data_IF_752055794061
#
_entry.id   IF_752055794061
#
_cell.length_a   1.000
_cell.length_b   1.000
_cell.length_c   1.000
_cell.angle_alpha   90.00
_cell.angle_beta   90.00
_cell.angle_gamma   90.00
#
_symmetry.space_group_name_H-M   'P 1'
#
loop_
_entity.id
_entity.type
_entity.pdbx_description
1 polymer ?
#
# COMPACT_ATOMS: atom_id res chain seq x y z
N UNK A 1 19.06 -3.42 -6.63
CA UNK A 1 18.04 -4.15 -7.65
C UNK A 1 18.50 -5.64 -8.08
N UNK A 2 20.25 -5.10 -8.38
CA UNK A 2 21.14 -6.58 -9.00
C UNK A 2 20.65 -7.73 -8.07
N UNK A 3 20.68 -7.25 -6.59
CA UNK A 3 20.59 -8.65 -5.63
C UNK A 3 19.19 -9.33 -5.58
N UNK A 4 17.98 -8.22 -5.99
CA UNK A 4 16.81 -9.30 -6.50
C UNK A 4 16.55 -9.72 -7.76
N UNK A 5 17.18 -8.89 -8.62
CA UNK A 5 17.57 -9.58 -10.02
C UNK A 5 17.82 -11.10 -9.64
N UNK A 6 19.16 -11.36 -9.34
CA UNK A 6 19.96 -12.37 -8.91
C UNK A 6 19.18 -13.58 -8.25
N UNK A 7 18.46 -13.51 -7.79
CA UNK A 7 17.30 -14.25 -6.91
C UNK A 7 15.75 -14.35 -7.38
N UNK A 8 15.66 -13.66 -8.60
CA UNK A 8 13.97 -13.89 -9.21
C UNK A 8 13.25 -13.04 -8.34
N UNK A 9 13.57 -12.12 -7.48
CA UNK A 9 12.54 -10.83 -6.86
C UNK A 9 12.44 -9.96 -7.67
N UNK A 10 10.99 -10.03 -8.03
CA UNK A 10 10.75 -8.39 -8.84
C UNK A 10 10.18 -7.39 -7.84
N UNK A 11 10.58 -6.41 -8.33
CA UNK A 11 10.62 -4.83 -7.16
C UNK A 11 9.84 -4.04 -7.66
N UNK A 12 9.00 -3.60 -6.78
CA UNK A 12 7.47 -2.54 -6.90
C UNK A 12 8.53 -1.08 -6.74
N UNK A 13 8.59 0.05 -7.54
CA UNK A 13 9.17 1.31 -6.86
C UNK A 13 7.87 1.78 -6.57
N UNK A 14 8.41 2.74 -5.13
CA UNK A 14 7.42 3.65 -4.46
C UNK A 14 8.50 5.07 -4.07
N UNK A 15 7.62 5.84 -3.35
CA UNK A 15 8.37 7.10 -2.59
C UNK A 15 7.53 7.58 -1.54
N UNK A 16 8.17 7.97 -0.25
CA UNK A 16 7.64 8.33 0.50
C UNK A 16 8.11 10.09 0.49
N UNK A 17 8.67 10.45 -0.71
CA UNK A 17 9.63 11.82 -1.08
C UNK A 17 10.34 12.43 0.23
N UNK A 18 11.27 11.83 1.01
CA UNK A 18 11.73 11.64 2.21
C UNK A 18 12.50 12.88 2.50
N UNK A 19 12.27 13.82 2.88
CA UNK A 19 13.42 15.15 3.30
C UNK A 19 14.90 14.97 3.21
N UNK A 20 15.34 15.84 2.59
CA UNK A 20 16.92 15.39 2.36
C UNK A 20 17.23 16.84 2.78
N UNK A 21 18.81 16.89 3.47
CA UNK A 21 18.80 18.49 3.89
C UNK A 21 18.91 19.77 3.10
N UNK A 22 18.62 19.48 1.75
CA UNK A 22 18.12 20.77 0.39
C UNK A 22 16.49 20.75 -0.01
N UNK A 23 15.92 19.85 0.96
CA UNK A 23 14.26 19.83 0.22
C UNK A 23 14.25 19.58 -0.97
N UNK A 24 14.89 18.88 -1.90
CA UNK A 24 15.21 18.57 -3.44
C UNK A 24 13.54 18.53 -3.23
N UNK A 25 12.37 17.57 -3.33
CA UNK A 25 11.18 17.23 -3.09
C UNK A 25 10.10 18.72 -3.44
N UNK A 26 10.56 19.76 -2.53
CA UNK A 26 9.97 20.84 -2.99
C UNK A 26 10.08 21.78 -4.32
N UNK A 27 11.14 20.95 -5.29
CA UNK A 27 11.06 21.31 -6.37
C UNK A 27 10.27 21.11 -7.22
N UNK A 28 9.01 19.79 -6.71
CA UNK A 28 8.74 19.67 -7.59
C UNK A 28 6.94 20.51 -7.93
N UNK A 29 6.97 21.19 -8.62
CA UNK A 29 6.24 22.18 -9.23
C UNK A 29 4.79 21.81 -10.06
N UNK A 30 4.65 20.48 -10.59
CA UNK A 30 3.73 20.32 -11.68
C UNK A 30 4.11 18.73 -11.65
N UNK A 31 3.09 18.25 -12.27
CA UNK A 31 2.54 16.60 -12.98
C UNK A 31 4.14 16.44 -13.93
N UNK A 32 4.24 17.14 -14.80
CA UNK A 32 5.61 16.99 -15.71
C UNK A 32 6.90 17.19 -14.87
N UNK A 33 7.49 17.58 -13.88
CA UNK A 33 8.24 17.62 -12.81
C UNK A 33 8.40 16.20 -11.97
N UNK A 34 7.59 15.85 -11.62
CA UNK A 34 7.23 14.84 -11.10
C UNK A 34 7.48 13.72 -11.90
N UNK A 35 6.69 13.36 -13.33
CA UNK A 35 7.29 12.72 -14.17
C UNK A 35 8.47 12.59 -14.61
N UNK A 36 9.44 13.93 -14.81
CA UNK A 36 10.78 13.77 -14.98
C UNK A 36 11.70 12.78 -14.16
N UNK A 37 10.90 13.56 -12.94
CA UNK A 37 11.95 12.37 -12.02
C UNK A 37 11.87 11.26 -11.58
N UNK A 38 10.74 10.66 -12.11
CA UNK A 38 10.49 9.33 -12.36
C UNK A 38 11.50 8.50 -13.16
N UNK A 39 11.00 9.50 -14.65
CA UNK A 39 11.95 8.90 -15.91
C UNK A 39 13.15 8.80 -15.63
N UNK A 40 13.80 10.25 -15.01
CA UNK A 40 15.82 9.82 -15.13
C UNK A 40 15.56 8.53 -13.70
N UNK A 41 14.93 8.29 -13.18
CA UNK A 41 15.11 6.74 -12.07
C UNK A 41 15.24 5.65 -13.09
N UNK A 42 13.94 5.56 -13.86
CA UNK A 42 13.69 4.49 -14.42
C UNK A 42 14.87 3.97 -15.68
N UNK A 43 15.26 5.22 -16.86
CA UNK A 43 16.14 5.60 -17.21
C UNK A 43 17.86 5.01 -16.79
N UNK A 44 18.21 5.60 -15.24
CA UNK A 44 19.11 4.95 -14.81
C UNK A 44 18.94 3.33 -14.29
N UNK A 45 17.92 2.89 -14.26
CA UNK A 45 17.59 1.15 -13.85
C UNK A 45 17.61 0.42 -15.53
N UNK A 46 17.28 1.44 -16.12
CA UNK A 46 16.98 0.69 -17.31
C UNK A 46 18.77 0.75 -17.83
N UNK A 47 19.77 1.47 -17.58
CA UNK A 47 20.92 1.80 -18.15
C UNK A 47 22.14 -0.02 -18.02
N UNK A 48 21.47 0.29 -16.72
CA UNK A 48 22.29 -1.34 -15.94
C UNK A 48 21.24 -2.48 -16.16
N UNK A 49 20.44 -2.44 -17.18
CA UNK A 49 19.62 -3.22 -18.00
C UNK A 49 18.50 -4.08 -16.67
N UNK A 50 18.34 -3.46 -15.97
CA UNK A 50 17.36 -4.02 -14.48
C UNK A 50 15.53 -3.46 -14.52
N UNK A 51 15.61 -2.80 -15.68
CA UNK A 51 13.96 -2.62 -15.64
C UNK A 51 13.38 -3.80 -16.02
N UNK A 52 13.20 -4.58 -16.38
CA UNK A 52 12.83 -6.23 -16.50
C UNK A 52 12.34 -6.57 -15.17
N UNK A 53 12.96 -5.93 -14.29
CA UNK A 53 12.82 -6.55 -13.00
C UNK A 53 11.95 -5.41 -12.07
N UNK A 54 11.49 -4.32 -12.94
CA UNK A 54 10.30 -3.81 -11.74
C UNK A 54 8.88 -4.10 -12.36
N UNK A 55 8.47 -4.64 -10.99
CA UNK A 55 7.10 -5.15 -11.22
C UNK A 55 5.87 -4.11 -11.40
N UNK A 56 6.10 -2.75 -10.72
CA UNK A 56 5.41 -1.78 -11.18
C UNK A 56 6.21 -0.58 -10.29
N UNK A 57 5.55 0.74 -10.74
CA UNK A 57 5.90 2.27 -10.57
C UNK A 57 4.72 2.74 -9.69
N UNK A 58 4.68 3.11 -8.78
CA UNK A 58 4.00 3.56 -7.51
C UNK A 58 4.59 5.57 -7.75
N UNK A 59 3.66 6.18 -8.41
CA UNK A 59 4.34 7.68 -8.15
C UNK A 59 4.81 8.30 -6.96
N UNK A 60 3.83 7.92 -5.66
CA UNK A 60 3.84 8.26 -4.27
C UNK A 60 2.93 7.39 -3.40
N UNK A 61 3.32 7.01 -2.53
CA UNK A 61 2.75 7.01 -1.25
C UNK A 61 1.61 7.24 -0.81
N UNK A 62 0.68 6.74 -0.69
CA UNK A 62 -0.52 7.29 -0.05
C UNK A 62 -1.14 8.28 -0.55
N UNK A 63 -1.22 8.92 -1.74
CA UNK A 63 -1.49 9.55 -2.54
C UNK A 63 -3.31 9.90 -2.16
N UNK A 64 -3.21 11.06 -2.06
CA UNK A 64 -2.63 12.28 -1.95
C UNK A 64 -2.80 12.93 -0.06
N UNK A 65 -2.15 12.00 0.48
CA UNK A 65 -1.96 12.75 2.15
C UNK A 65 -1.02 13.46 1.74
N UNK A 66 -0.85 14.64 2.48
CA UNK A 66 0.31 16.05 2.79
C UNK A 66 1.65 15.64 3.26
N UNK A 67 1.60 14.23 4.06
CA UNK A 67 2.90 14.06 4.67
C UNK A 67 3.85 13.39 3.59
N UNK A 68 2.87 12.67 2.45
CA UNK A 68 3.95 12.17 1.05
C UNK A 68 3.76 13.21 0.41
N UNK A 69 3.05 14.04 -0.09
CA UNK A 69 2.92 14.69 -0.95
C UNK A 69 2.93 16.44 -0.76
N UNK A 70 4.29 16.72 -0.44
CA UNK A 70 4.72 18.34 0.27
C UNK A 70 4.17 19.14 -1.00
N UNK A 71 4.59 18.93 -2.31
CA UNK A 71 3.98 19.57 -3.76
C UNK A 71 2.92 20.30 -4.14
N UNK A 72 1.96 18.95 -3.13
CA UNK A 72 0.38 19.29 -3.34
C UNK A 72 0.40 20.21 -2.25
N UNK A 73 0.42 20.52 -0.93
CA UNK A 73 -0.24 20.72 -0.09
C UNK A 73 1.53 21.81 0.75
N UNK A 74 1.02 22.86 1.04
CA UNK A 74 1.94 23.73 2.15
C UNK A 74 2.41 23.19 3.66
N UNK A 75 2.18 22.18 3.26
CA UNK A 75 2.73 21.65 4.84
C UNK A 75 2.29 19.73 4.98
N UNK A 76 2.23 19.60 6.23
CA UNK A 76 1.88 17.66 6.45
C UNK A 76 0.93 18.44 6.98
N UNK A 77 0.37 19.32 8.02
CA UNK A 77 -0.68 19.48 8.66
C UNK A 77 -1.68 20.36 7.70
N UNK A 78 -1.96 20.02 6.51
CA UNK A 78 -3.02 20.80 5.86
C UNK A 78 -3.85 19.86 5.42
N UNK A 79 -5.49 20.13 5.57
CA UNK A 79 -6.25 19.45 5.13
C UNK A 79 -6.20 18.42 3.91
N UNK A 80 -6.54 16.92 3.75
CA UNK A 80 -6.73 15.91 2.86
C UNK A 80 -7.67 16.97 1.98
N UNK A 81 -7.29 16.91 0.86
CA UNK A 81 -8.01 17.47 -0.57
C UNK A 81 -8.34 15.67 -1.11
N UNK A 82 -9.40 15.77 -2.11
CA UNK A 82 -10.42 14.54 -2.23
C UNK A 82 -9.77 14.47 -3.79
N UNK A 83 -9.25 12.87 -4.02
CA UNK A 83 -8.71 12.23 -5.51
C UNK A 83 -9.50 12.63 -6.47
N UNK A 84 -10.71 13.31 -6.40
CA UNK A 84 -12.16 13.84 -6.84
C UNK A 84 -11.91 15.38 -7.75
N UNK A 85 -11.34 16.47 -6.82
CA UNK A 85 -10.63 17.17 -6.94
C UNK A 85 -10.01 17.42 -8.35
N UNK A 86 -10.24 18.06 -9.52
CA UNK A 86 -9.77 18.34 -10.44
C UNK A 86 -8.36 18.69 -10.64
N UNK A 87 -7.33 19.25 -9.57
CA UNK A 87 -6.19 19.39 -9.61
C UNK A 87 -5.39 17.96 -9.26
N UNK A 88 -6.07 17.34 -8.09
CA UNK A 88 -5.48 16.79 -7.49
C UNK A 88 -5.67 14.99 -8.13
N UNK A 89 -6.45 15.16 -9.15
CA UNK A 89 -6.43 14.51 -10.16
C UNK A 89 -6.04 14.26 -11.28
N UNK A 90 -5.57 15.52 -11.82
CA UNK A 90 -4.68 15.95 -12.85
C UNK A 90 -3.05 15.33 -12.83
N UNK A 91 -2.30 15.80 -11.46
CA UNK A 91 -1.60 15.18 -11.50
C UNK A 91 -1.00 13.83 -11.60
N UNK A 92 -2.62 13.03 -11.37
CA UNK A 92 -2.31 11.13 -11.55
C UNK A 92 -2.27 11.28 -12.67
N UNK A 93 -3.23 12.22 -13.72
CA UNK A 93 -3.42 11.83 -15.24
C UNK A 93 -2.28 12.50 -15.87
N UNK A 94 -1.82 13.27 -15.62
CA UNK A 94 -0.57 14.33 -16.47
C UNK A 94 0.71 13.62 -16.53
N UNK A 95 0.58 13.14 -15.00
CA UNK A 95 2.16 12.59 -14.55
C UNK A 95 2.64 11.06 -15.39
N UNK A 96 1.28 10.59 -15.23
CA UNK A 96 1.59 9.07 -15.76
C UNK A 96 1.42 9.16 -17.34
N UNK A 97 0.45 9.98 -18.14
CA UNK A 97 1.05 10.54 -19.59
C UNK A 97 2.33 10.36 -19.65
N UNK A 98 2.83 11.19 -19.54
CA UNK A 98 4.44 11.35 -19.77
C UNK A 98 4.98 10.98 -19.22
N UNK A 99 5.26 9.74 -18.25
CA UNK A 99 5.78 8.49 -17.91
C UNK A 99 5.28 7.37 -19.10
N UNK A 100 4.32 6.99 -19.29
CA UNK A 100 3.97 6.28 -20.33
C UNK A 100 4.07 6.77 -21.56
N UNK A 101 4.90 7.76 -22.01
CA UNK A 101 5.21 7.99 -23.42
C UNK A 101 6.30 7.91 -23.50
N UNK A 102 7.63 7.54 -22.33
CA UNK A 102 8.93 7.08 -22.52
C UNK A 102 9.25 5.68 -21.85
N UNK A 103 8.26 5.22 -21.05
CA UNK A 103 8.46 3.40 -20.82
C UNK A 103 6.75 2.99 -20.61
N UNK A 104 6.48 2.96 -21.95
CA UNK A 104 5.28 2.42 -22.48
C UNK A 104 5.02 1.21 -21.31
N UNK A 105 5.96 0.29 -21.57
CA UNK A 105 6.24 -1.30 -20.62
C UNK A 105 5.78 -1.55 -19.30
N UNK A 106 5.81 -0.16 -18.70
CA UNK A 106 6.02 -0.23 -17.47
C UNK A 106 4.26 -0.32 -17.01
N UNK A 107 3.68 -0.91 -15.74
CA UNK A 107 2.98 -0.85 -14.72
C UNK A 107 2.62 0.43 -14.01
N UNK A 108 2.02 1.51 -13.92
CA UNK A 108 1.88 2.24 -13.16
C UNK A 108 0.60 2.59 -12.16
N UNK A 109 0.73 3.31 -10.97
CA UNK A 109 -0.19 3.66 -9.88
C UNK A 109 0.48 4.53 -9.31
N UNK A 110 -1.21 5.29 -8.87
CA UNK A 110 -0.70 5.84 -7.17
C UNK A 110 -1.09 5.33 -5.91
N UNK A 111 -0.86 4.70 -5.08
CA UNK A 111 -1.54 3.84 -3.85
C UNK A 111 -2.16 4.75 -2.85
N UNK A 112 -3.22 4.17 -2.60
CA UNK A 112 -4.34 4.58 -1.74
C UNK A 112 -4.34 4.02 -0.35
N UNK A 113 -4.57 4.93 0.66
CA UNK A 113 -4.76 4.30 2.03
C UNK A 113 -6.52 5.11 2.64
N UNK A 114 -7.49 5.99 2.06
CA UNK A 114 -8.47 6.09 2.79
C UNK A 114 -9.19 6.79 1.52
N UNK A 115 -10.77 6.97 1.84
CA UNK A 115 -11.54 7.51 0.50
C UNK A 115 -12.19 6.06 -0.11
N UNK A 116 -12.17 4.93 0.93
CA UNK A 116 -12.99 3.53 0.48
C UNK A 116 -14.47 3.98 0.19
N UNK A 117 -15.09 4.72 0.83
CA UNK A 117 -15.96 4.84 0.54
C UNK A 117 -16.55 5.13 -0.30
N UNK A 118 -16.45 6.06 -0.92
CA UNK A 118 -16.65 6.91 -2.09
C UNK A 118 -15.70 6.51 -3.67
N UNK A 119 -15.95 5.57 -3.42
CA UNK A 119 -14.95 4.89 -4.32
C UNK A 119 -15.28 5.10 -6.01
N UNK A 120 -17.11 4.85 -6.19
CA UNK A 120 -17.88 4.67 -6.92
C UNK A 120 -17.71 6.11 -7.81
N UNK A 121 -17.04 7.03 -6.84
CA UNK A 121 -16.79 8.28 -7.58
C UNK A 121 -15.69 8.50 -7.78
N UNK A 122 -14.81 8.47 -7.89
CA UNK A 122 -13.26 8.03 -8.36
C UNK A 122 -13.10 7.81 -9.92
N UNK A 123 -12.61 8.29 -10.65
CA UNK A 123 -11.48 8.36 -11.95
C UNK A 123 -10.24 7.81 -11.24
N UNK A 124 -10.31 6.56 -11.55
CA UNK A 124 -9.09 5.76 -11.67
C UNK A 124 -8.51 5.27 -12.81
N UNK A 125 -9.15 5.58 -13.96
CA UNK A 125 -8.75 5.26 -15.29
C UNK A 125 -7.54 5.07 -15.96
N UNK A 126 -6.77 5.93 -15.42
CA UNK A 126 -4.76 6.64 -15.65
C UNK A 126 -4.44 5.52 -15.00
N UNK A 127 -4.55 4.66 -14.05
CA UNK A 127 -3.90 3.89 -13.34
C UNK A 127 -3.58 2.26 -13.60
N UNK A 128 -2.92 1.60 -14.10
CA UNK A 128 -3.02 0.31 -14.85
C UNK A 128 -3.77 -0.97 -13.52
N UNK A 129 -3.28 -0.27 -12.46
CA UNK A 129 -3.58 -1.43 -10.91
C UNK A 129 -3.73 -0.35 -9.76
N UNK A 130 -4.70 -1.03 -8.72
CA UNK A 130 -4.98 -0.20 -7.57
C UNK A 130 -4.10 -0.95 -6.43
N UNK A 131 -3.14 0.20 -5.95
CA UNK A 131 -2.34 -0.27 -4.67
C UNK A 131 -3.02 0.32 -3.34
N UNK A 132 -4.05 -0.39 -3.03
CA UNK A 132 -4.61 0.19 -1.39
C UNK A 132 -4.20 -0.37 -0.23
N UNK A 133 -3.91 0.45 0.99
CA UNK A 133 -3.26 0.16 1.84
C UNK A 133 -4.70 0.00 2.65
N UNK A 134 -5.13 -1.55 3.49
CA UNK A 134 -5.53 -1.50 4.43
C UNK A 134 -5.19 -2.20 5.53
N UNK A 135 -5.85 -1.68 6.46
CA UNK A 135 -5.80 -1.86 8.27
C UNK A 135 -7.14 -2.03 8.67
N UNK A 136 -7.34 -3.14 9.85
CA UNK A 136 -8.71 -3.18 10.63
C UNK A 136 -8.27 -1.63 11.65
N UNK A 137 -7.87 -1.08 11.60
CA UNK A 137 -7.63 -0.27 12.53
C UNK A 137 -7.83 1.04 11.59
N UNK A 138 -8.05 1.29 10.67
CA UNK A 138 -8.62 2.27 10.02
C UNK A 138 -9.54 2.77 10.09
N UNK A 139 -10.17 4.24 10.27
CA UNK A 139 -11.23 4.94 10.22
C UNK A 139 -12.52 4.32 9.56
N UNK A 140 -12.34 4.40 8.35
CA UNK A 140 -13.13 3.89 7.46
C UNK A 140 -13.08 2.22 7.56
N UNK A 141 -12.88 1.35 8.32
CA UNK A 141 -12.49 -0.04 9.07
C UNK A 141 -13.16 0.18 10.53
N UNK A 142 -13.03 0.84 11.30
CA UNK A 142 -13.08 0.46 12.61
C UNK A 142 -12.91 1.63 13.44
N UNK A 143 -13.31 1.65 14.76
CA UNK A 143 -13.17 2.25 15.97
C UNK A 143 -12.17 1.82 17.19
N UNK A 144 -11.36 0.72 16.62
CA UNK A 144 -10.24 0.19 17.51
C UNK A 144 -9.19 1.58 18.35
N UNK A 145 -9.27 2.54 17.24
CA UNK A 145 -7.98 3.38 17.47
C UNK A 145 -8.59 4.30 18.39
N UNK A 146 -10.05 4.37 17.92
CA UNK A 146 -10.57 5.83 19.36
C UNK A 146 -10.58 5.26 20.19
N UNK A 147 -10.97 3.94 20.22
CA UNK A 147 -11.47 3.37 21.81
C UNK A 147 -10.17 3.12 22.47
N UNK A 148 -9.08 3.06 22.11
CA UNK A 148 -7.40 3.17 22.53
C UNK A 148 -7.33 4.50 22.93
N UNK A 149 -7.95 5.70 22.16
CA UNK A 149 -7.87 7.05 22.62
C UNK A 149 -6.50 7.66 21.65
N UNK A 150 -6.29 6.75 20.24
CA UNK A 150 -5.36 7.42 19.75
C UNK A 150 -5.72 7.55 18.32
N UNK A 151 -5.25 9.13 18.39
CA UNK A 151 -5.25 9.41 16.10
C UNK A 151 -4.67 9.29 15.57
N UNK A 152 -4.53 8.03 14.64
CA UNK A 152 -3.48 8.36 13.95
C UNK A 152 -2.50 9.27 12.87
N UNK A 153 -3.58 10.48 12.27
CA UNK A 153 -3.52 11.41 11.86
C UNK A 153 -3.13 12.50 13.07
N UNK A 154 -3.60 13.09 14.49
CA UNK A 154 -3.16 13.48 15.44
C UNK A 154 -1.89 13.45 16.39
N UNK A 155 -1.82 12.13 16.56
CA UNK A 155 -0.40 11.61 17.00
C UNK A 155 0.60 11.20 16.61
N UNK A 156 0.38 11.22 15.00
CA UNK A 156 1.80 10.65 14.28
C UNK A 156 2.43 9.50 14.86
N UNK A 157 3.64 9.75 14.41
CA UNK A 157 4.89 8.52 15.36
C UNK A 157 4.88 8.97 16.50
N UNK A 158 3.92 9.46 17.44
CA UNK A 158 4.52 9.87 18.88
C UNK A 158 4.62 8.41 19.45
N UNK A 159 5.55 8.25 20.27
CA UNK A 159 5.70 6.78 21.04
C UNK A 159 4.56 6.27 22.31
N UNK A 160 3.99 7.68 22.34
CA UNK A 160 2.44 6.94 23.16
C UNK A 160 1.72 6.26 23.24
N UNK A 161 1.51 6.36 21.62
CA UNK A 161 0.54 4.69 20.76
C UNK A 161 1.27 3.34 21.55
N UNK A 162 2.23 3.29 20.85
CA UNK A 162 3.08 2.17 21.61
C UNK A 162 2.32 2.06 23.25
N UNK A 163 2.43 2.57 24.29
CA UNK A 163 2.60 3.04 25.46
C UNK A 163 0.78 2.53 25.77
N UNK A 164 -0.32 2.54 25.07
CA UNK A 164 -1.61 3.06 24.48
C UNK A 164 -2.26 1.37 24.05
N UNK A 165 -1.35 1.11 23.44
CA UNK A 165 -1.43 -0.57 22.50
C UNK A 165 -1.17 -1.48 23.70
N UNK A 166 0.35 -1.74 24.35
CA UNK A 166 0.92 -2.17 25.22
C UNK A 166 -0.46 -2.18 26.66
N UNK A 167 -0.64 -1.06 26.54
CA UNK A 167 -1.46 -1.02 28.00
C UNK A 167 -3.29 -1.75 27.88
N UNK A 168 -3.53 -1.66 26.54
CA UNK A 168 -4.65 -2.56 26.39
C UNK A 168 -5.52 -2.90 25.33
N UNK A 169 -4.38 -2.76 24.06
CA UNK A 169 -4.91 -3.16 22.67
C UNK A 169 -4.76 -4.76 22.36
N UNK A 170 -4.28 -5.46 23.16
CA UNK A 170 -4.59 -6.67 23.06
C UNK A 170 -5.76 -7.30 23.61
N UNK A 171 -6.24 -6.68 24.79
CA UNK A 171 -7.31 -6.92 25.69
C UNK A 171 -8.73 -6.12 25.04
N UNK A 172 -8.82 -5.38 24.18
CA UNK A 172 -9.73 -4.94 23.24
C UNK A 172 -9.67 -5.82 22.09
N UNK A 173 -8.65 -5.93 21.39
CA UNK A 173 -8.94 -7.38 20.43
C UNK A 173 -10.01 -8.44 21.08
N UNK A 174 -8.97 -8.70 22.36
CA UNK A 174 -9.85 -10.01 22.77
C UNK A 174 -11.16 -10.04 23.09
N UNK A 175 -11.63 -8.56 23.14
CA UNK A 175 -13.30 -8.67 23.77
C UNK A 175 -14.18 -8.68 22.98
N UNK A 176 -13.66 -9.20 21.41
CA UNK A 176 -14.30 -9.38 20.01
C UNK A 176 -13.88 -9.63 19.02
N UNK A 177 -12.58 -10.76 19.11
CA UNK A 177 -12.33 -10.76 18.09
C UNK A 177 -12.85 -11.28 16.56
N UNK A 178 -14.09 -11.81 16.63
CA UNK A 178 -14.62 -11.53 15.57
C UNK A 178 -15.27 -10.49 15.04
N UNK A 179 -15.78 -9.78 15.88
CA UNK A 179 -15.97 -8.26 15.31
C UNK A 179 -14.63 -7.73 14.30
N UNK A 180 -13.65 -7.67 14.86
CA UNK A 180 -12.58 -6.87 13.94
C UNK A 180 -12.35 -7.72 13.03
N UNK A 181 -12.33 -9.16 13.25
CA UNK A 181 -12.00 -10.08 11.73
C UNK A 181 -13.65 -9.54 10.96
N UNK A 182 -14.43 -9.24 10.96
CA UNK A 182 -15.85 -9.08 10.36
C UNK A 182 -15.87 -7.51 9.71
N UNK A 183 -15.17 -6.99 10.33
CA UNK A 183 -14.60 -5.17 10.12
C UNK A 183 -13.71 -5.19 8.83
N UNK A 184 -12.30 -6.13 9.39
CA UNK A 184 -11.54 -6.35 8.34
C UNK A 184 -11.80 -6.81 6.99
N UNK A 185 -12.66 -8.04 7.16
CA UNK A 185 -13.13 -8.80 6.04
C UNK A 185 -14.17 -7.64 4.94
N UNK A 186 -15.17 -6.93 5.51
CA UNK A 186 -15.80 -5.75 5.12
C UNK A 186 -15.08 -4.85 4.14
N UNK A 187 -14.08 -4.43 4.86
CA UNK A 187 -13.07 -3.95 3.99
C UNK A 187 -12.30 -4.13 3.01
N UNK A 188 -11.41 -5.15 3.34
CA UNK A 188 -11.15 -6.01 2.20
C UNK A 188 -11.97 -6.52 0.69
N UNK A 189 -13.69 -6.57 1.22
CA UNK A 189 -14.37 -6.83 0.11
C UNK A 189 -14.76 -5.57 -0.74
N UNK A 190 -14.79 -4.51 0.44
CA UNK A 190 -14.64 -3.13 -0.37
C UNK A 190 -13.92 -2.83 -1.38
N UNK A 191 -12.45 -3.29 -1.20
CA UNK A 191 -11.24 -2.77 -1.99
C UNK A 191 -11.55 -4.00 -3.39
N UNK A 192 -12.50 -4.90 -2.78
CA UNK A 192 -12.36 -5.97 -4.21
C UNK A 192 -13.79 -5.61 -4.84
N UNK A 193 -14.44 -4.96 -4.38
CA UNK A 193 -15.73 -4.32 -5.32
C UNK A 193 -14.86 -3.11 -5.98
N UNK A 194 -14.57 -2.29 -5.28
CA UNK A 194 -13.40 -1.40 -6.27
C UNK A 194 -12.86 -1.90 -7.63
N UNK A 195 -12.38 -3.03 -7.20
CA UNK A 195 -11.40 -3.43 -7.81
C UNK A 195 -11.99 -3.93 -9.12
N UNK A 196 -13.68 -4.32 -8.90
CA UNK A 196 -14.71 -5.05 -9.85
C UNK A 196 -15.01 -3.86 -10.79
N UNK A 197 -15.36 -2.85 -9.94
CA UNK A 197 -16.15 -1.73 -10.96
C UNK A 197 -14.66 -1.29 -11.90
N UNK A 198 -13.95 -0.43 -10.83
CA UNK A 198 -12.47 -0.01 -12.09
C UNK A 198 -12.34 -1.21 -12.86
N UNK A 199 -12.42 -2.50 -12.82
CA UNK A 199 -11.88 -3.43 -13.77
C UNK A 199 -10.42 -3.24 -13.65
N UNK A 200 -9.89 -3.62 -12.76
CA UNK A 200 -7.98 -3.18 -11.85
C UNK A 200 -7.72 -4.24 -11.20
N UNK A 201 -6.70 -4.69 -11.16
CA UNK A 201 -5.91 -5.86 -10.34
C UNK A 201 -5.82 -4.90 -8.78
N UNK A 202 -5.87 -5.77 -7.55
CA UNK A 202 -5.26 -5.23 -6.62
C UNK A 202 -3.92 -5.55 -6.12
N UNK A 203 -3.28 -4.78 -5.64
CA UNK A 203 -1.86 -5.13 -4.98
C UNK A 203 -2.21 -4.37 -3.41
N UNK A 204 -1.51 -5.27 -2.05
CA UNK A 204 -1.25 -4.35 -0.76
C UNK A 204 0.18 -4.69 -0.49
N UNK A 205 0.49 -3.79 0.03
CA UNK A 205 1.56 -4.19 0.67
C UNK A 205 1.77 -3.94 2.02
N UNK A 206 0.61 -2.49 2.55
CA UNK A 206 0.44 -2.24 3.53
C UNK A 206 -0.86 -2.42 4.20
N UNK A 207 -0.97 -3.20 5.53
CA UNK A 207 -2.05 -4.11 6.29
C UNK A 207 -1.66 -5.25 6.84
N UNK A 208 -2.02 -5.77 7.72
CA UNK A 208 -3.69 -6.02 7.71
C UNK A 208 -4.32 -5.68 9.08
N UNK A 209 -4.00 -5.66 10.11
CA UNK A 209 -3.98 -5.59 11.29
C UNK A 209 -3.93 -3.91 12.25
N UNK A 210 -2.74 -3.70 12.48
CA UNK A 210 -2.22 -2.27 12.98
C UNK A 210 -1.67 -1.50 11.67
N UNK A 211 -1.52 -0.24 11.99
CA UNK A 211 -0.51 0.94 10.94
C UNK A 211 1.01 0.90 11.71
N UNK A 212 0.74 1.26 12.81
CA UNK A 212 2.13 1.29 14.06
C UNK A 212 2.24 0.06 14.87
N UNK A 213 3.36 -0.36 14.63
CA UNK A 213 3.54 -1.85 15.59
C UNK A 213 5.30 -1.49 15.79
N UNK A 214 5.61 -2.12 16.98
CA UNK A 214 7.07 -2.76 16.57
C UNK A 214 7.37 -3.56 17.91
N UNK A 215 8.53 -4.53 17.92
CA UNK A 215 9.51 -5.14 19.31
C UNK A 215 9.51 -3.93 20.41
N UNK A 216 8.22 -4.16 21.42
CA UNK A 216 8.18 -3.66 22.54
C UNK A 216 7.78 -4.13 23.39
N UNK A 217 7.91 -3.96 25.30
CA UNK A 217 7.72 -4.69 26.22
C UNK A 217 5.77 -4.14 26.13
N UNK A 218 5.38 -5.48 26.45
CA UNK A 218 3.77 -5.38 26.36
C UNK A 218 3.20 -5.60 25.15
N UNK A 219 3.99 -5.62 24.14
CA UNK A 219 3.32 -5.71 22.50
C UNK A 219 3.67 -7.08 22.05
N UNK A 220 2.43 -7.87 22.46
CA UNK A 220 2.31 -9.01 21.90
C UNK A 220 2.15 -9.56 20.22
N UNK A 221 2.94 -10.01 19.85
CA UNK A 221 2.51 -10.20 18.02
C UNK A 221 1.35 -11.21 17.53
N UNK A 222 1.19 -12.09 18.77
CA UNK A 222 0.12 -13.52 17.97
C UNK A 222 -1.32 -12.39 17.82
N UNK A 223 -1.88 -11.25 18.33
CA UNK A 223 -3.24 -11.15 17.85
C UNK A 223 -3.08 -10.51 16.34
N UNK A 224 -1.61 -9.72 16.73
CA UNK A 224 -1.53 -9.32 15.27
C UNK A 224 -1.01 -10.35 13.94
N UNK A 225 -0.84 -10.92 14.43
CA UNK A 225 -0.43 -12.07 13.47
C UNK A 225 -1.66 -12.99 12.45
N UNK A 226 -2.51 -12.91 13.84
CA UNK A 226 -3.76 -14.04 13.46
C UNK A 226 -4.42 -12.72 12.91
N UNK A 227 -4.64 -11.74 12.87
CA UNK A 227 -5.36 -10.47 12.14
C UNK A 227 -4.58 -10.27 10.91
N UNK A 228 -3.42 -10.84 10.28
CA UNK A 228 -3.07 -10.23 9.28
C UNK A 228 -3.03 -11.95 8.61
N UNK A 229 -3.05 -13.01 8.99
CA UNK A 229 -3.03 -14.62 8.52
C UNK A 229 -4.73 -14.55 8.02
N UNK A 230 -5.59 -13.68 8.91
CA UNK A 230 -7.05 -13.50 8.28
C UNK A 230 -7.45 -12.73 7.22
N UNK A 231 -6.28 -11.79 7.15
CA UNK A 231 -6.61 -10.33 5.97
C UNK A 231 -6.27 -10.80 4.79
N UNK A 232 -4.89 -11.94 5.26
CA UNK A 232 -4.38 -12.12 3.91
C UNK A 232 -5.56 -13.42 3.35
N UNK A 233 -5.99 -14.38 3.93
CA UNK A 233 -6.53 -15.51 3.66
C UNK A 233 -8.00 -15.02 3.09
N UNK A 234 -8.60 -14.11 3.40
CA UNK A 234 -9.95 -12.90 2.89
C UNK A 234 -9.27 -11.87 1.46
N UNK A 235 -8.13 -11.69 1.31
CA UNK A 235 -8.18 -11.08 0.30
C UNK A 235 -8.11 -12.31 -1.01
N UNK A 236 -6.93 -13.30 -0.61
CA UNK A 236 -6.66 -14.19 -1.77
C UNK A 236 -7.64 -14.74 -2.22
N UNK A 237 -8.99 -15.00 -1.48
CA UNK A 237 -10.26 -15.88 -1.61
C UNK A 237 -10.93 -14.57 -2.22
N UNK A 238 -11.04 -13.31 -2.71
CA UNK A 238 -11.42 -13.02 -3.33
C UNK A 238 -10.88 -12.93 -4.73
N UNK A 239 -9.95 -13.24 -5.00
CA UNK A 239 -9.62 -13.59 -6.67
C UNK A 239 -9.27 -12.46 -7.42
N UNK A 240 -8.98 -11.56 -6.41
CA UNK A 240 -8.80 -9.80 -6.64
C UNK A 240 -7.35 -9.30 -6.98
N UNK A 241 -6.74 -9.77 -6.29
CA UNK A 241 -5.18 -9.41 -5.94
C UNK A 241 -3.86 -10.19 -6.46
N UNK A 242 -3.50 -9.66 -7.10
CA UNK A 242 -2.22 -10.22 -8.04
C UNK A 242 -1.01 -10.07 -6.83
N UNK A 243 -0.62 -9.21 -6.11
CA UNK A 243 0.41 -9.13 -4.75
C UNK A 243 -0.21 -9.06 -3.85
N UNK A 244 0.20 -9.71 -2.60
CA UNK A 244 -0.04 -9.83 -1.18
C UNK A 244 0.59 -9.90 -0.30
N UNK A 245 0.70 -8.53 0.69
CA UNK A 245 1.75 -8.74 1.58
C UNK A 245 1.35 -9.50 2.95
N UNK A 246 2.25 -9.91 3.83
CA UNK A 246 1.47 -10.32 4.90
C UNK A 246 1.16 -9.54 6.02
N UNK A 247 1.83 -8.35 5.97
CA UNK A 247 2.34 -6.96 6.63
C UNK A 247 3.18 -6.58 6.68
N UNK A 248 2.77 -4.95 6.39
CA UNK A 248 4.17 -3.95 6.83
C UNK A 248 4.94 -4.13 7.52
N UNK A 249 5.05 -5.14 8.27
CA UNK A 249 5.97 -5.00 9.38
C UNK A 249 6.42 -6.60 9.19
N UNK A 250 6.94 -7.38 7.15
CA UNK A 250 7.39 -7.77 7.17
C UNK A 250 8.72 -7.75 6.64
N UNK A 251 9.41 -7.47 7.83
CA UNK A 251 11.13 -6.85 7.57
C UNK A 251 11.63 -7.53 8.76
N UNK A 252 13.20 -7.66 8.65
CA UNK A 252 14.35 -7.86 9.64
C UNK A 252 14.64 -7.10 11.08
N UNK A 253 13.89 -5.68 10.73
CA UNK A 253 13.83 -5.01 12.32
C UNK A 253 13.01 -5.41 13.51
N UNK A 254 11.54 -5.89 12.68
CA UNK A 254 10.30 -6.39 13.24
C UNK A 254 10.73 -8.35 13.82
N UNK A 255 11.59 -8.36 14.88
CA UNK A 255 12.17 -9.61 15.13
C UNK A 255 10.79 -10.62 15.15
N UNK A 256 9.76 -9.72 16.30
CA UNK A 256 8.66 -10.76 16.29
C UNK A 256 7.99 -11.38 15.40
N UNK A 257 7.33 -10.62 14.58
CA UNK A 257 6.75 -10.83 13.64
C UNK A 257 7.90 -11.62 12.22
N UNK A 258 9.34 -11.34 11.95
CA UNK A 258 9.89 -12.17 10.94
C UNK A 258 10.78 -12.95 11.63
N UNK A 259 10.47 -13.74 12.89
CA UNK A 259 11.14 -15.08 13.23
C UNK A 259 10.26 -16.52 12.63
N UNK A 260 9.29 -16.15 12.99
CA UNK A 260 8.12 -17.45 12.87
C UNK A 260 8.12 -17.82 11.11
N UNK A 261 9.31 -18.51 10.85
CA UNK A 261 9.35 -19.14 9.50
C UNK A 261 8.36 -19.78 8.97
N UNK A 262 7.80 -20.93 9.19
CA UNK A 262 6.59 -21.38 9.17
C UNK A 262 5.65 -20.95 8.81
N UNK A 263 5.19 -19.99 9.50
CA UNK A 263 4.16 -18.67 9.50
C UNK A 263 4.39 -18.28 8.41
N UNK A 264 5.14 -17.31 8.27
CA UNK A 264 5.45 -16.67 6.37
C UNK A 264 5.83 -17.97 5.35
N UNK A 265 5.95 -19.30 5.43
CA UNK A 265 6.31 -20.13 4.15
C UNK A 265 4.44 -20.50 4.46
N UNK A 266 3.49 -20.95 5.25
CA UNK A 266 2.26 -21.15 4.87
C UNK A 266 1.84 -19.96 4.32
N UNK A 267 1.75 -18.71 4.64
CA UNK A 267 0.60 -17.72 3.92
C UNK A 267 1.33 -17.56 2.72
N UNK A 268 2.82 -17.27 2.49
CA UNK A 268 3.37 -17.32 1.17
C UNK A 268 2.82 -18.36 0.04
N UNK A 269 2.71 -19.80 0.39
CA UNK A 269 2.00 -20.74 0.11
C UNK A 269 0.85 -20.53 -0.22
N UNK A 270 0.20 -19.84 0.54
CA UNK A 270 -1.62 -19.56 0.65
C UNK A 270 -1.39 -18.77 -0.87
N UNK A 271 -0.99 -17.34 -1.05
CA UNK A 271 -0.62 -16.37 -1.59
C UNK A 271 -0.26 -16.72 -2.82
N UNK A 272 0.49 -17.61 -3.18
CA UNK A 272 1.00 -17.96 -4.50
C UNK A 272 0.25 -19.43 -5.14
N UNK A 273 -0.65 -19.99 -4.26
CA UNK A 273 -1.41 -21.06 -4.36
C UNK A 273 -2.89 -20.56 -5.10
N UNK A 274 -3.37 -19.26 -4.72
CA UNK A 274 -4.22 -18.22 -4.88
C UNK A 274 -5.20 -18.33 -6.34
N UNK A 275 -6.37 -18.60 -6.31
CA UNK A 275 -6.92 -18.63 -7.71
C UNK A 275 -7.41 -17.26 -8.05
N UNK A 276 -7.28 -16.45 -9.38
CA UNK A 276 -7.16 -14.90 -9.50
C UNK A 276 -8.35 -15.14 -10.72
N UNK A 277 -9.07 -14.34 -10.46
CA UNK A 277 -10.72 -14.02 -11.60
C UNK A 277 -10.23 -13.12 -12.76
N UNK A 278 -9.11 -12.52 -12.43
CA UNK A 278 -8.84 -11.83 -13.77
C UNK A 278 -8.49 -12.25 -14.77
N UNK A 279 -8.75 -11.78 -16.15
CA UNK A 279 -8.41 -12.42 -17.38
C UNK A 279 -6.88 -12.07 -17.97
N UNK A 280 -6.28 -13.09 -18.01
CA UNK A 280 -4.73 -12.92 -18.20
C UNK A 280 -4.40 -12.19 -19.70
N UNK A 281 -5.76 -12.75 -20.68
CA UNK A 281 -5.82 -11.59 -21.57
C UNK A 281 -5.49 -10.30 -22.12
N UNK A 282 -6.82 -10.04 -20.53
CA UNK A 282 -7.29 -8.54 -20.51
C UNK A 282 -6.29 -7.77 -19.54
N UNK A 283 -4.96 -8.26 -18.41
CA UNK A 283 -4.10 -7.57 -17.68
C UNK A 283 -3.09 -7.25 -18.59
N UNK A 284 -2.82 -5.85 -18.07
CA UNK A 284 -1.22 -6.17 -18.49
C UNK A 284 -0.62 -6.42 -17.33
N UNK A 285 -1.04 -6.26 -16.15
CA UNK A 285 -0.02 -7.00 -15.20
C UNK A 285 0.31 -8.22 -15.19
N UNK A 286 -0.99 -8.95 -15.56
CA UNK A 286 -0.37 -10.87 -16.00
C UNK A 286 0.18 -10.67 -17.01
N UNK A 287 0.04 -9.85 -18.04
CA UNK A 287 1.09 -10.13 -19.06
C UNK A 287 2.87 -9.87 -19.11
N UNK A 288 3.11 -8.93 -18.13
CA UNK A 288 4.11 -8.38 -17.56
C UNK A 288 4.77 -9.92 -16.57
N UNK A 289 3.54 -10.41 -16.12
CA UNK A 289 3.92 -11.72 -14.79
C UNK A 289 4.39 -12.76 -15.81
N UNK A 290 3.77 -12.96 -16.96
CA UNK A 290 3.80 -14.21 -18.06
C UNK A 290 5.59 -14.43 -18.46
N UNK A 291 6.34 -12.86 -19.18
CA UNK A 291 7.12 -12.76 -19.52
C UNK A 291 8.37 -13.08 -18.80
N UNK A 292 8.72 -12.84 -17.17
CA UNK A 292 9.75 -12.82 -16.82
C UNK A 292 9.66 -14.63 -16.46
#
# INVERSE_FOLDING_TARGET
>A
MAACADRGIAVALSTWFREDTTNARARISGPEVLAELWARTLDTIAADGLLGHVLYVDLCNEYPLPLWTPFLYPGEDAEVRSRTEGEVHSWMEESLAALRARHPELIYCFSFCNEFESYQEQDVSCLDLLELHLWMVQPECSDFYERLGYGLGADRFDPVHYTRLAAGGERLYASDPDHWRQRLAVHIHRAADWSRHANKPLVTIESWAVVNYKDWPGLDWGWVNELCEYGVDTAVDTGRWLAVSTSNFCGPQFVGMWRDLRWHQRLTSRIHGGETSLSAEADPFLRHLAKG
#
